data_IF_102958861623
#
_entry.id   IF_102958861623
#
_cell.length_a   1.000
_cell.length_b   1.000
_cell.length_c   1.000
_cell.angle_alpha   90.00
_cell.angle_beta   90.00
_cell.angle_gamma   90.00
#
_symmetry.space_group_name_H-M   'P 1'
#
loop_
_entity.id
_entity.type
_entity.pdbx_description
1 polymer ?
#
# COMPACT_ATOMS: atom_id res chain seq x y z
N UNK A 1 11.00 -39.34 36.71
CA UNK A 1 9.88 -39.98 36.12
C UNK A 1 9.94 -41.52 35.44
N UNK A 2 10.97 -42.05 34.99
CA UNK A 2 11.00 -43.54 34.63
C UNK A 2 10.97 -44.42 36.48
N UNK A 3 11.13 -43.91 37.19
CA UNK A 3 11.21 -44.60 38.66
C UNK A 3 9.38 -44.04 39.16
N UNK A 4 8.65 -43.49 37.84
CA UNK A 4 7.16 -43.74 38.39
C UNK A 4 6.47 -43.98 37.32
N UNK A 5 6.81 -44.17 36.14
CA UNK A 5 6.29 -44.62 34.75
C UNK A 5 7.42 -45.38 34.16
N UNK A 6 7.71 -46.53 34.09
CA UNK A 6 8.55 -47.10 32.96
C UNK A 6 8.53 -46.96 31.70
N UNK A 7 7.19 -46.99 31.34
CA UNK A 7 6.69 -46.44 30.11
C UNK A 7 6.71 -44.78 29.66
N UNK A 8 7.57 -43.94 30.44
CA UNK A 8 7.26 -42.54 30.46
C UNK A 8 8.34 -41.73 29.34
N UNK A 9 9.21 -42.50 29.21
CA UNK A 9 10.02 -42.21 27.97
C UNK A 9 9.70 -42.48 26.51
N UNK A 10 9.12 -43.48 26.51
CA UNK A 10 8.46 -43.70 25.19
C UNK A 10 7.43 -42.88 25.09
N UNK A 11 6.44 -43.00 26.02
CA UNK A 11 5.22 -42.05 25.50
C UNK A 11 5.90 -40.59 25.30
N UNK A 12 6.87 -40.11 25.73
CA UNK A 12 7.44 -38.82 25.77
C UNK A 12 7.82 -39.11 24.04
N UNK A 13 9.00 -40.09 24.05
CA UNK A 13 9.20 -39.92 22.16
C UNK A 13 8.04 -40.09 21.24
N UNK A 14 7.56 -40.99 21.79
CA UNK A 14 5.82 -40.56 20.85
C UNK A 14 5.15 -39.61 20.43
N UNK A 15 5.13 -38.72 21.81
CA UNK A 15 4.19 -37.54 21.55
C UNK A 15 5.17 -36.78 21.15
N UNK A 16 6.41 -36.53 20.84
CA UNK A 16 7.42 -35.62 20.08
C UNK A 16 7.12 -35.92 19.02
N UNK A 17 7.47 -37.44 18.38
CA UNK A 17 7.40 -37.78 16.91
C UNK A 17 5.91 -37.06 16.31
N UNK A 18 4.45 -37.14 17.38
CA UNK A 18 3.42 -36.76 16.61
C UNK A 18 3.07 -35.04 16.57
N UNK A 19 3.86 -34.77 17.33
CA UNK A 19 4.10 -33.06 17.42
C UNK A 19 4.88 -32.75 16.36
N UNK A 20 5.79 -33.31 16.07
CA UNK A 20 6.59 -33.32 14.96
C UNK A 20 6.01 -33.37 13.39
N UNK A 21 5.09 -33.93 13.03
CA UNK A 21 4.27 -34.41 12.24
C UNK A 21 3.36 -33.35 12.25
N UNK A 22 2.79 -33.20 13.54
CA UNK A 22 1.95 -32.10 13.46
C UNK A 22 2.22 -30.57 12.92
N UNK A 23 3.33 -30.70 13.67
CA UNK A 23 4.33 -29.27 13.17
C UNK A 23 4.53 -29.07 11.81
N UNK A 24 4.96 -29.98 11.10
CA UNK A 24 5.01 -30.22 9.32
C UNK A 24 4.02 -30.21 8.87
N UNK A 25 3.12 -30.90 9.16
CA UNK A 25 1.78 -30.59 8.46
C UNK A 25 1.42 -28.90 8.50
N UNK A 26 1.58 -28.42 9.81
CA UNK A 26 0.90 -26.88 9.85
C UNK A 26 1.65 -25.90 9.16
N UNK A 27 3.14 -26.33 8.74
CA UNK A 27 4.14 -25.25 7.91
C UNK A 27 3.24 -25.70 7.10
N UNK A 28 3.45 -26.66 6.16
CA UNK A 28 3.33 -26.83 4.73
C UNK A 28 1.62 -26.28 4.38
N UNK A 29 0.46 -26.02 5.59
CA UNK A 29 -0.27 -25.55 5.02
C UNK A 29 -0.16 -24.14 5.58
N UNK A 30 0.63 -23.37 6.32
CA UNK A 30 1.26 -21.80 6.16
C UNK A 30 1.43 -21.55 4.87
N UNK A 31 2.78 -22.30 3.95
CA UNK A 31 3.30 -22.07 2.91
C UNK A 31 2.40 -22.13 1.70
N UNK A 32 1.56 -23.04 1.99
CA UNK A 32 0.78 -23.11 0.80
C UNK A 32 -0.03 -21.79 0.52
N UNK A 33 -0.70 -20.88 2.15
CA UNK A 33 -1.53 -19.98 1.97
C UNK A 33 -0.62 -19.06 1.75
N UNK A 34 0.51 -18.82 2.37
CA UNK A 34 1.45 -17.56 1.67
C UNK A 34 1.40 -17.48 0.09
N UNK A 35 1.98 -18.69 -0.99
CA UNK A 35 2.07 -19.09 -1.79
C UNK A 35 0.34 -18.59 -2.29
N UNK A 36 -0.62 -18.82 -2.10
CA UNK A 36 -1.90 -18.55 -2.41
C UNK A 36 -1.66 -17.01 -2.56
N UNK A 37 -1.39 -16.46 -1.37
CA UNK A 37 -1.64 -15.28 -1.15
C UNK A 37 -0.96 -14.45 -1.94
N UNK A 38 -0.02 -14.96 -2.30
CA UNK A 38 1.20 -14.15 -2.99
C UNK A 38 0.62 -13.23 -4.49
N UNK A 39 1.07 -11.93 -4.35
CA UNK A 39 0.72 -11.49 -5.88
C UNK A 39 1.77 -11.80 -6.64
N UNK A 40 1.17 -12.34 -7.78
CA UNK A 40 2.08 -12.52 -9.08
C UNK A 40 2.19 -11.29 -9.86
N UNK A 41 1.24 -10.20 -9.85
CA UNK A 41 1.24 -9.62 -11.00
C UNK A 41 0.74 -7.69 -10.14
N UNK A 42 1.53 -6.77 -10.62
CA UNK A 42 1.65 -5.42 -10.62
C UNK A 42 0.07 -4.68 -10.44
N UNK A 43 0.24 -5.32 -12.06
CA UNK A 43 -1.55 -4.60 -12.49
C UNK A 43 -2.53 -5.12 -11.53
N UNK A 44 -2.48 -7.11 -11.10
CA UNK A 44 -3.66 -6.76 -10.70
C UNK A 44 -4.16 -6.33 -8.74
N UNK A 45 -3.11 -5.22 -8.56
CA UNK A 45 -3.36 -4.61 -7.39
C UNK A 45 -3.95 -3.56 -7.25
N UNK A 46 -4.73 -3.43 -5.89
CA UNK A 46 -4.87 -1.69 -5.72
C UNK A 46 -4.24 -0.97 -6.00
N UNK A 47 -4.22 0.53 -6.34
CA UNK A 47 -3.49 1.25 -6.41
C UNK A 47 -2.64 2.03 -6.22
N UNK A 48 -2.35 1.95 -4.61
CA UNK A 48 -1.45 2.18 -3.87
C UNK A 48 -0.42 0.97 -3.49
N UNK A 49 -0.54 -0.45 -3.04
CA UNK A 49 -0.31 -1.19 -3.17
C UNK A 49 1.07 -1.68 -4.57
N UNK A 50 0.72 -1.07 -5.53
CA UNK A 50 1.38 -1.17 -6.67
C UNK A 50 2.89 -0.76 -6.69
N UNK A 51 3.53 0.04 -5.72
CA UNK A 51 4.58 0.49 -5.31
C UNK A 51 5.88 -0.53 -4.97
N UNK A 52 4.56 -1.50 -3.71
CA UNK A 52 5.59 -1.66 -3.36
C UNK A 52 6.19 -3.09 -4.43
N UNK A 53 5.36 -3.46 -4.80
CA UNK A 53 6.22 -4.79 -6.07
C UNK A 53 7.22 -4.28 -6.81
N UNK A 54 7.13 -2.78 -7.17
CA UNK A 54 8.27 -2.19 -7.80
C UNK A 54 9.39 -2.30 -7.41
N UNK A 55 9.93 -2.62 -5.81
CA UNK A 55 10.76 -2.51 -4.96
C UNK A 55 11.11 -3.60 -5.11
N UNK A 56 10.57 -4.94 -5.86
CA UNK A 56 11.16 -6.37 -5.74
C UNK A 56 10.84 -6.63 -4.56
N UNK A 57 10.02 -6.36 -3.41
CA UNK A 57 9.11 -7.12 -2.55
C UNK A 57 8.35 -7.69 -2.45
N UNK A 58 8.84 -8.99 -1.77
CA UNK A 58 7.03 -9.82 -1.72
C UNK A 58 6.05 -9.18 -1.27
N UNK A 59 4.74 -9.82 -1.52
CA UNK A 59 3.96 -8.97 -1.39
C UNK A 59 2.30 -10.21 -1.87
N UNK A 60 1.76 -9.77 -0.38
CA UNK A 60 0.50 -10.92 -0.19
C UNK A 60 -0.35 -10.36 -0.19
N UNK A 61 -1.55 -10.70 -0.80
CA UNK A 61 -3.16 -10.29 -0.69
C UNK A 61 -3.76 -10.45 0.64
N UNK A 62 -4.44 -9.49 1.43
CA UNK A 62 -4.82 -9.87 2.74
C UNK A 62 -6.03 -10.63 3.06
N UNK A 63 -6.85 -10.61 1.77
CA UNK A 63 -8.48 -11.39 1.71
C UNK A 63 -8.18 -13.00 2.00
N UNK A 64 -6.86 -13.45 1.34
CA UNK A 64 -6.75 -15.31 1.72
C UNK A 64 -6.17 -15.28 2.78
N UNK A 65 -5.36 -14.28 3.73
CA UNK A 65 -4.87 -14.40 5.42
C UNK A 65 -5.78 -13.95 6.27
N UNK A 66 -7.00 -13.55 5.80
CA UNK A 66 -8.05 -13.34 6.59
C UNK A 66 -9.27 -14.52 6.61
N UNK A 67 -9.23 -14.99 5.17
CA UNK A 67 -10.28 -16.14 5.23
C UNK A 67 -9.94 -17.48 6.31
N UNK A 68 -8.65 -17.26 6.37
CA UNK A 68 -8.03 -18.86 7.14
C UNK A 68 -8.18 -18.98 8.32
N UNK A 69 -7.77 -20.15 8.59
CA UNK A 69 -7.90 -20.58 10.36
C UNK A 69 -6.81 -20.33 11.09
N UNK A 70 -7.53 -19.49 12.03
CA UNK A 70 -6.31 -18.88 13.00
C UNK A 70 -4.95 -19.22 13.27
N UNK A 71 -4.61 -20.73 13.04
CA UNK A 71 -3.83 -21.20 13.33
C UNK A 71 -2.70 -21.21 12.40
N UNK A 72 -3.52 -21.96 11.25
CA UNK A 72 -2.20 -21.50 9.93
C UNK A 72 -2.55 -20.07 9.84
N UNK A 73 -2.80 -19.24 10.26
CA UNK A 73 -2.91 -17.68 9.95
C UNK A 73 -1.43 -17.53 11.08
N UNK A 74 -1.25 -17.81 12.12
CA UNK A 74 -0.19 -18.21 12.90
C UNK A 74 0.82 -18.01 12.83
N UNK A 75 0.89 -19.09 12.08
CA UNK A 75 2.31 -20.10 11.52
C UNK A 75 2.28 -19.00 10.18
N UNK A 76 1.47 -19.01 9.42
CA UNK A 76 1.89 -17.58 8.09
C UNK A 76 3.01 -16.61 8.52
N UNK A 77 2.08 -15.82 9.83
CA UNK A 77 2.98 -14.99 10.03
C UNK A 77 4.24 -15.51 10.67
N UNK A 78 4.44 -16.31 11.45
CA UNK A 78 5.80 -16.97 12.08
C UNK A 78 6.78 -17.02 10.98
N UNK A 79 6.38 -17.55 9.84
CA UNK A 79 7.40 -17.57 8.94
C UNK A 79 7.81 -16.76 8.32
N UNK A 80 6.97 -15.62 8.22
CA UNK A 80 7.24 -14.17 7.51
C UNK A 80 8.29 -13.23 8.21
N UNK A 81 8.40 -13.74 9.60
CA UNK A 81 8.66 -12.89 10.37
C UNK A 81 10.25 -13.72 11.19
N UNK A 82 10.07 -15.17 10.61
CA UNK A 82 11.20 -16.06 11.17
C UNK A 82 13.12 -15.45 11.06
N UNK A 83 13.07 -14.74 9.33
CA UNK A 83 13.95 -14.16 10.00
C UNK A 83 14.75 -13.03 10.34
N UNK A 84 13.90 -12.81 11.14
CA UNK A 84 14.11 -11.85 12.26
C UNK A 84 14.12 -12.40 13.44
N UNK A 85 15.53 -12.08 13.92
CA UNK A 85 15.83 -12.76 15.39
C UNK A 85 15.27 -12.33 16.29
N UNK A 86 14.73 -13.41 17.25
CA UNK A 86 14.04 -13.39 18.50
C UNK A 86 12.59 -12.12 18.19
N UNK A 87 12.04 -12.92 17.43
CA UNK A 87 10.53 -11.88 16.60
C UNK A 87 9.48 -12.24 18.09
N UNK A 88 9.12 -11.60 19.09
CA UNK A 88 8.38 -11.68 20.01
C UNK A 88 6.71 -11.73 19.57
N UNK A 89 6.04 -13.17 20.44
CA UNK A 89 4.56 -13.52 20.00
C UNK A 89 3.87 -12.27 20.07
N UNK A 90 4.43 -11.02 20.71
CA UNK A 90 3.61 -9.89 20.31
C UNK A 90 3.76 -9.34 18.87
N UNK A 91 4.69 -9.44 18.30
CA UNK A 91 4.29 -9.08 16.62
C UNK A 91 3.57 -9.45 15.89
N UNK A 92 3.47 -10.85 16.38
CA UNK A 92 2.56 -11.84 15.71
C UNK A 92 1.36 -11.21 15.75
N UNK A 93 0.85 -11.06 16.73
CA UNK A 93 -0.63 -10.23 17.36
C UNK A 93 -0.48 -8.92 16.27
N UNK A 94 0.30 -8.53 16.49
CA UNK A 94 0.31 -6.93 15.34
C UNK A 94 0.18 -7.14 14.08
N UNK A 95 0.94 -8.00 13.91
CA UNK A 95 0.53 -8.63 12.50
C UNK A 95 -0.31 -8.91 11.62
N UNK A 96 -1.34 -9.67 12.54
CA UNK A 96 -2.54 -10.55 12.43
C UNK A 96 -3.21 -9.21 12.47
N UNK A 97 -3.23 -8.53 13.37
CA UNK A 97 -4.59 -7.03 14.22
C UNK A 97 -3.90 -6.06 12.35
N UNK A 98 -3.33 -6.18 11.53
CA UNK A 98 -2.72 -5.42 10.81
C UNK A 98 -3.53 -6.05 9.33
N UNK A 99 -3.12 -7.57 9.74
CA UNK A 99 -3.54 -8.26 8.02
C UNK A 99 -5.36 -7.90 8.24
N UNK A 100 -5.70 -8.12 9.70
CA UNK A 100 -7.35 -7.92 9.76
C UNK A 100 -7.75 -6.26 9.42
N UNK A 101 -7.10 -5.26 9.81
CA UNK A 101 -7.50 -4.25 9.90
C UNK A 101 -6.97 -3.90 7.94
N UNK A 102 -6.15 -4.32 7.51
CA UNK A 102 -5.98 -3.87 6.09
C UNK A 102 -5.09 -2.93 5.72
N UNK A 103 -4.99 -2.07 7.10
CA UNK A 103 -4.15 -0.59 6.48
C UNK A 103 -3.51 -0.36 7.96
N UNK A 104 -1.92 0.30 7.93
CA UNK A 104 -1.22 0.65 8.66
C UNK A 104 -0.26 -0.13 9.02
N UNK A 105 0.83 -0.20 9.88
CA UNK A 105 2.26 -0.98 9.68
C UNK A 105 2.65 -0.83 10.82
N UNK A 106 3.54 -2.09 10.84
CA UNK A 106 3.89 -2.59 12.24
C UNK A 106 5.53 -2.50 12.08
N UNK A 107 6.28 -2.31 13.37
CA UNK A 107 7.75 -1.73 13.34
C UNK A 107 8.26 -3.13 13.89
N UNK A 108 8.91 -4.19 13.22
CA UNK A 108 9.38 -5.34 14.02
C UNK A 108 10.99 -4.59 14.78
N UNK A 109 11.56 -4.51 13.85
CA UNK A 109 13.26 -4.25 13.96
C UNK A 109 13.39 -2.81 13.68
N UNK A 110 14.50 -2.05 13.75
CA UNK A 110 14.90 -1.08 13.19
C UNK A 110 15.05 -1.31 11.65
N UNK A 111 15.38 -2.39 10.78
CA UNK A 111 15.51 -2.55 9.43
C UNK A 111 14.38 -3.57 9.10
N UNK A 112 13.76 -4.00 9.64
CA UNK A 112 12.01 -4.74 8.92
C UNK A 112 11.01 -4.11 9.63
N UNK A 113 10.15 -3.73 8.72
CA UNK A 113 8.56 -3.37 9.01
C UNK A 113 8.01 -4.03 8.25
N UNK A 114 6.49 -4.55 8.69
CA UNK A 114 6.01 -4.74 7.92
C UNK A 114 4.25 -3.77 7.38
N UNK A 115 4.06 -3.15 6.12
CA UNK A 115 3.03 -2.56 5.73
C UNK A 115 1.85 -3.07 5.31
N UNK A 116 0.39 -2.33 5.91
CA UNK A 116 -1.03 -3.10 5.07
C UNK A 116 -1.37 -1.64 4.73
N UNK A 117 -2.10 -1.83 3.08
CA UNK A 117 -2.91 -1.13 2.67
C UNK A 117 -3.70 -1.06 1.06
N UNK A 118 -5.11 -0.66 1.46
CA UNK A 118 -6.03 -1.61 -0.11
C UNK A 118 -6.06 -2.80 0.14
N UNK A 119 -5.95 -3.75 1.28
CA UNK A 119 -5.86 -4.90 1.24
C UNK A 119 -4.80 -6.00 1.08
N UNK A 120 -3.66 -5.42 0.88
CA UNK A 120 -2.37 -6.10 0.65
C UNK A 120 -1.20 -5.74 1.42
N UNK A 121 -0.45 -7.24 1.97
CA UNK A 121 0.53 -6.72 2.80
C UNK A 121 1.68 -6.57 2.31
N UNK A 122 2.79 -5.95 2.89
CA UNK A 122 4.31 -6.33 1.92
C UNK A 122 5.00 -6.15 3.11
N UNK A 123 6.36 -6.48 3.49
CA UNK A 123 7.26 -6.39 3.76
C UNK A 123 8.53 -5.09 3.46
N UNK A 124 8.54 -4.52 4.28
CA UNK A 124 9.67 -3.27 4.21
C UNK A 124 11.26 -3.72 5.09
N UNK A 125 12.36 -3.78 4.03
CA UNK A 125 13.46 -3.63 4.42
C UNK A 125 14.47 -2.06 4.48
N UNK A 126 14.26 -2.14 5.85
CA UNK A 126 15.51 -0.57 5.65
C UNK A 126 16.85 -1.13 5.00
N UNK A 127 16.90 -0.56 3.99
CA UNK A 127 18.67 -0.30 3.50
C UNK A 127 19.78 -0.21 4.34
N UNK A 128 20.77 -0.58 4.76
CA UNK A 128 21.74 0.00 5.79
C UNK A 128 22.23 0.89 5.42
N UNK A 129 22.31 0.98 3.68
CA UNK A 129 23.62 2.57 2.90
C UNK A 129 22.11 3.42 3.45
N UNK A 130 20.97 3.54 3.60
CA UNK A 130 20.04 4.90 3.21
C UNK A 130 19.77 5.50 4.81
N UNK A 131 20.51 5.01 6.07
CA UNK A 131 20.71 5.75 7.07
C UNK A 131 22.31 6.14 7.67
N UNK A 132 23.14 6.38 6.81
CA UNK A 132 24.27 6.83 7.28
C UNK A 132 23.75 8.24 6.22
N UNK A 133 23.07 8.61 5.72
CA UNK A 133 22.83 9.80 4.69
C UNK A 133 21.51 10.30 5.32
N UNK A 134 22.01 10.93 6.34
CA UNK A 134 20.68 11.62 7.16
C UNK A 134 20.43 13.08 6.16
N UNK A 135 21.21 12.90 4.98
CA UNK A 135 20.83 14.42 3.80
C UNK A 135 19.48 13.80 2.89
N UNK A 136 18.31 14.72 3.42
CA UNK A 136 17.64 14.88 2.45
C UNK A 136 17.79 14.29 1.40
N UNK A 137 16.96 12.64 0.97
CA UNK A 137 17.08 12.57 -0.64
C UNK A 137 16.73 13.65 -1.21
N UNK A 138 17.11 13.98 -1.94
CA UNK A 138 16.60 15.10 -3.06
C UNK A 138 16.14 14.20 -4.32
N UNK A 139 14.81 13.49 -3.83
CA UNK A 139 14.09 12.71 -4.79
C UNK A 139 14.17 13.45 -5.96
N UNK A 140 13.92 12.49 -6.99
CA UNK A 140 14.24 12.86 -8.61
C UNK A 140 13.47 14.03 -8.69
N UNK A 141 13.90 15.25 -8.83
CA UNK A 141 12.94 16.76 -8.80
C UNK A 141 12.78 16.92 -10.29
N UNK A 142 11.66 16.84 -10.34
CA UNK A 142 10.49 16.62 -11.99
C UNK A 142 9.75 17.84 -11.57
N UNK A 143 9.63 18.72 -12.62
CA UNK A 143 8.82 19.11 -12.92
C UNK A 143 8.41 19.55 -14.62
N UNK A 144 6.87 19.19 -14.58
CA UNK A 144 6.56 19.31 -16.07
C UNK A 144 5.19 19.65 -15.73
N UNK A 145 4.77 20.87 -16.66
CA UNK A 145 3.45 21.74 -16.78
C UNK A 145 2.88 20.81 -17.90
N UNK A 146 1.38 21.04 -17.38
CA UNK A 146 0.90 20.59 -18.21
C UNK A 146 -0.58 21.41 -19.03
N UNK A 147 -0.34 21.17 -20.34
CA UNK A 147 -1.20 21.93 -20.81
C UNK A 147 -2.82 21.23 -21.39
N UNK A 148 -2.42 19.50 -21.79
CA UNK A 148 -3.44 18.81 -21.77
C UNK A 148 -3.70 17.23 -21.86
N UNK A 149 -4.20 16.85 -22.19
CA UNK A 149 -4.02 15.62 -22.16
C UNK A 149 -2.72 15.08 -22.68
N UNK A 150 -2.21 13.80 -22.45
CA UNK A 150 -1.28 13.51 -22.69
C UNK A 150 -0.11 12.25 -21.92
N UNK A 151 0.88 11.78 -22.40
CA UNK A 151 1.35 11.01 -21.86
C UNK A 151 2.97 11.48 -21.26
N UNK A 152 3.18 11.30 -19.86
CA UNK A 152 3.92 12.44 -18.83
C UNK A 152 4.90 11.14 -18.33
N UNK A 153 6.46 10.98 -19.01
CA UNK A 153 7.10 10.25 -17.93
C UNK A 153 7.80 10.78 -16.96
N UNK A 154 7.31 9.79 -15.69
CA UNK A 154 6.98 10.32 -14.62
C UNK A 154 8.50 8.80 -13.83
N UNK A 155 9.28 9.55 -13.08
CA UNK A 155 10.67 8.84 -11.91
C UNK A 155 10.65 7.41 -11.71
N UNK A 156 11.42 6.74 -11.78
CA UNK A 156 11.41 4.57 -12.18
C UNK A 156 10.49 4.77 -13.47
N UNK A 157 10.72 4.98 -14.39
CA UNK A 157 10.44 4.26 -16.13
C UNK A 157 8.59 4.50 -15.75
N UNK A 158 8.03 5.08 -15.16
CA UNK A 158 6.77 4.60 -15.08
C UNK A 158 6.16 6.32 -16.07
N UNK A 159 5.01 6.14 -16.81
CA UNK A 159 4.36 6.63 -17.25
C UNK A 159 3.06 7.04 -16.94
N UNK A 160 2.34 8.23 -16.99
CA UNK A 160 1.34 9.29 -16.46
C UNK A 160 0.50 9.90 -17.49
N UNK A 161 -0.76 9.05 -17.82
CA UNK A 161 -1.54 8.73 -19.04
C UNK A 161 -2.54 9.97 -18.39
N UNK A 162 -2.66 10.89 -18.84
CA UNK A 162 -3.96 12.08 -18.75
C UNK A 162 -5.01 11.96 -20.12
N UNK A 163 -5.90 11.35 -20.10
CA UNK A 163 -7.18 11.65 -21.05
C UNK A 163 -8.44 12.34 -20.72
N UNK A 164 -8.31 13.19 -21.21
CA UNK A 164 -9.60 14.18 -21.24
C UNK A 164 -10.85 13.57 -22.07
N UNK A 165 -11.87 13.20 -21.35
CA UNK A 165 -12.94 12.59 -22.18
C UNK A 165 -14.44 13.48 -21.79
N UNK A 166 -15.20 13.69 -22.86
CA UNK A 166 -16.17 14.17 -22.92
C UNK A 166 -16.98 13.09 -22.70
N UNK A 167 -17.55 13.26 -20.87
CA UNK A 167 -18.36 12.41 -20.00
C UNK A 167 -20.08 12.80 -20.38
N UNK A 168 -20.22 12.07 -21.73
CA UNK A 168 -21.59 11.16 -21.83
C UNK A 168 -21.81 10.29 -20.61
N UNK A 169 -22.34 10.82 -19.30
CA UNK A 169 -23.00 9.73 -18.16
C UNK A 169 -23.94 9.34 -19.06
N UNK A 170 -23.57 8.05 -19.24
CA UNK A 170 -24.60 6.94 -19.84
C UNK A 170 -24.89 6.16 -18.37
N UNK A 171 -26.19 6.45 -17.89
CA UNK A 171 -26.65 5.31 -16.96
C UNK A 171 -26.04 3.93 -16.46
N UNK A 172 -25.02 3.78 -16.56
CA UNK A 172 -24.59 2.22 -16.50
C UNK A 172 -23.66 2.40 -15.07
N UNK A 173 -23.91 2.84 -14.02
CA UNK A 173 -22.98 2.94 -13.16
C UNK A 173 -23.24 1.61 -12.08
N UNK A 174 -24.23 1.32 -12.34
CA UNK A 174 -23.83 -0.46 -11.66
C UNK A 174 -23.04 -1.17 -11.71
N UNK A 175 -21.85 -0.94 -10.92
CA UNK A 175 -20.66 -1.17 -10.63
C UNK A 175 -19.58 -0.30 -10.90
N UNK A 176 -19.54 0.70 -11.01
CA UNK A 176 -17.98 1.39 -10.12
C UNK A 176 -17.60 1.42 -9.00
N UNK A 177 -16.60 0.68 -8.92
CA UNK A 177 -16.17 0.68 -7.86
C UNK A 177 -15.26 2.04 -7.10
N UNK A 178 -15.58 2.74 -5.97
CA UNK A 178 -15.03 3.93 -5.24
C UNK A 178 -13.43 4.09 -5.52
N UNK A 179 -12.25 2.70 -6.19
CA UNK A 179 -11.38 3.18 -6.55
C UNK A 179 -11.03 3.74 -7.88
N UNK A 180 -12.08 3.84 -8.74
CA UNK A 180 -12.08 4.52 -9.96
C UNK A 180 -12.27 5.74 -10.15
N UNK A 181 -12.87 6.23 -8.87
CA UNK A 181 -13.13 7.52 -8.52
C UNK A 181 -11.90 8.53 -7.95
N UNK A 182 -10.70 7.74 -7.95
CA UNK A 182 -9.51 8.49 -7.09
C UNK A 182 -8.73 8.96 -8.68
N UNK A 183 -8.87 8.35 -9.74
CA UNK A 183 -8.26 9.06 -10.52
C UNK A 183 -9.41 9.69 -11.89
N UNK A 184 -10.24 9.61 -11.69
CA UNK A 184 -11.11 10.71 -12.27
C UNK A 184 -11.35 12.41 -11.98
N UNK A 185 -10.98 13.03 -12.29
CA UNK A 185 -11.84 14.97 -11.63
C UNK A 185 -12.36 15.27 -13.17
N UNK A 186 -13.36 16.15 -12.66
CA UNK A 186 -13.93 17.40 -13.42
C UNK A 186 -12.51 18.68 -13.66
N UNK A 187 -12.42 18.22 -15.49
CA UNK A 187 -11.32 19.18 -16.06
C UNK A 187 -11.40 20.24 -16.06
N UNK A 188 -12.91 20.90 -16.25
CA UNK A 188 -13.46 22.33 -16.29
C UNK A 188 -13.08 23.02 -15.19
N UNK A 189 -13.13 22.34 -13.54
CA UNK A 189 -12.68 22.77 -12.10
C UNK A 189 -11.70 22.95 -12.07
N UNK A 190 -10.59 21.58 -12.74
CA UNK A 190 -9.44 21.91 -12.34
C UNK A 190 -8.74 23.09 -13.47
N UNK A 191 -9.13 23.20 -14.70
CA UNK A 191 -8.83 24.41 -15.54
C UNK A 191 -9.15 25.68 -15.01
N UNK A 192 -10.29 25.87 -13.92
CA UNK A 192 -10.67 27.17 -13.64
C UNK A 192 -10.22 27.41 -12.40
N UNK A 193 -9.01 26.55 -12.02
CA UNK A 193 -8.63 26.74 -10.21
C UNK A 193 -6.59 27.45 -11.04
N UNK A 194 -6.24 27.06 -12.17
CA UNK A 194 -5.06 27.59 -12.10
C UNK A 194 -5.18 26.99 -14.04
N UNK A 195 -4.58 28.01 -15.04
CA UNK A 195 -4.73 27.44 -15.88
C UNK A 195 -3.12 27.08 -16.67
N UNK A 196 -2.24 27.20 -16.02
CA UNK A 196 -0.53 26.35 -15.87
C UNK A 196 -0.69 25.02 -14.28
N UNK A 197 -0.99 23.91 -14.78
CA UNK A 197 -1.10 22.93 -14.03
C UNK A 197 0.59 22.27 -13.81
N UNK A 198 1.04 21.92 -12.67
CA UNK A 198 2.55 21.29 -12.55
C UNK A 198 2.16 19.86 -11.84
N UNK A 199 3.09 19.22 -12.66
CA UNK A 199 3.10 17.60 -12.06
C UNK A 199 4.60 17.56 -11.49
N UNK A 200 4.65 17.24 -10.38
CA UNK A 200 6.00 17.78 -9.52
C UNK A 200 6.01 16.50 -8.61
N UNK A 201 6.81 16.12 -7.60
CA UNK A 201 7.33 15.77 -6.27
C UNK A 201 6.72 16.82 -5.34
N UNK A 202 6.80 16.33 -4.06
CA UNK A 202 6.17 17.14 -3.02
C UNK A 202 7.22 17.79 -2.71
N UNK A 203 6.76 19.21 -1.78
CA UNK A 203 7.61 20.38 -1.42
C UNK A 203 7.05 20.76 -0.05
N UNK A 204 8.11 21.81 1.19
CA UNK A 204 7.74 21.96 2.46
C UNK A 204 6.52 23.00 2.12
N UNK A 205 5.71 22.77 3.02
CA UNK A 205 4.65 24.09 3.05
C UNK A 205 3.56 23.29 1.76
N UNK A 206 3.14 22.40 0.94
CA UNK A 206 2.15 21.94 0.27
C UNK A 206 0.77 21.45 1.05
N UNK A 207 -0.32 21.81 0.40
CA UNK A 207 -1.41 21.71 1.59
C UNK A 207 -2.04 20.70 0.47
N UNK A 208 -3.29 20.01 1.12
CA UNK A 208 -3.90 19.06 0.24
C UNK A 208 -5.12 18.99 1.31
N UNK A 209 -5.91 19.29 0.37
CA UNK A 209 -7.63 19.20 0.95
C UNK A 209 -8.51 17.80 0.73
N UNK A 210 -8.06 16.57 1.41
CA UNK A 210 -8.86 15.31 0.68
C UNK A 210 -10.21 15.21 0.23
N UNK A 211 -10.72 14.71 -0.84
CA UNK A 211 -12.16 14.63 -0.46
C UNK A 211 -12.99 13.93 0.25
N UNK A 212 -14.05 14.61 0.75
CA UNK A 212 -14.76 13.92 1.75
C UNK A 212 -14.62 14.23 3.09
N UNK A 213 -13.06 14.84 3.47
CA UNK A 213 -13.22 15.47 4.77
C UNK A 213 -12.78 17.05 4.96
N UNK A 214 -13.46 17.48 3.96
CA UNK A 214 -13.65 19.26 4.02
C UNK A 214 -12.38 20.47 5.10
N UNK A 215 -11.54 19.60 5.38
CA UNK A 215 -10.23 20.11 6.30
C UNK A 215 -9.37 20.32 5.19
N UNK A 216 -8.69 21.66 4.58
CA UNK A 216 -7.21 21.48 4.43
C UNK A 216 -5.87 21.53 5.41
N UNK A 217 -5.24 20.40 5.00
CA UNK A 217 -3.89 19.93 5.75
C UNK A 217 -2.66 20.48 5.04
N UNK A 218 -1.59 20.38 5.99
CA UNK A 218 -0.29 20.04 5.58
C UNK A 218 -0.36 18.14 4.77
N UNK A 219 0.02 18.69 3.86
CA UNK A 219 0.21 17.67 3.14
C UNK A 219 1.20 16.24 3.42
N UNK A 220 2.39 16.85 4.67
CA UNK A 220 3.27 15.42 4.79
C UNK A 220 2.21 15.28 6.28
N UNK A 221 1.20 15.46 6.72
CA UNK A 221 0.59 15.50 8.09
C UNK A 221 -0.23 14.85 7.51
N UNK A 222 -0.95 14.38 6.66
CA UNK A 222 -2.35 13.89 5.56
C UNK A 222 -1.15 12.33 4.83
N UNK A 223 -0.38 13.04 4.65
CA UNK A 223 0.50 11.15 3.94
C UNK A 223 0.89 10.92 5.34
N UNK A 224 0.96 11.02 6.28
CA UNK A 224 1.40 10.22 7.11
C UNK A 224 -0.10 9.27 8.07
N UNK A 225 -0.94 10.07 8.01
CA UNK A 225 -2.55 9.52 8.33
C UNK A 225 -2.94 8.62 7.24
N UNK A 226 -2.91 8.80 5.87
CA UNK A 226 -2.65 8.37 4.91
C UNK A 226 -1.81 6.70 4.82
N UNK A 227 -0.86 6.64 5.36
CA UNK A 227 -0.10 5.44 5.56
C UNK A 227 0.82 5.29 4.30
N UNK A 228 1.28 6.41 3.94
CA UNK A 228 2.26 6.49 2.62
C UNK A 228 3.76 5.99 3.27
N UNK A 229 4.35 5.18 3.22
CA UNK A 229 5.64 4.93 3.42
C UNK A 229 7.02 6.28 3.23
N UNK A 230 7.48 6.62 3.89
CA UNK A 230 8.24 7.86 4.06
C UNK A 230 8.93 7.31 2.63
N UNK A 231 9.36 6.77 1.91
CA UNK A 231 10.49 6.46 0.71
C UNK A 231 9.64 6.57 0.00
N UNK A 232 8.21 7.19 -0.19
CA UNK A 232 7.30 6.99 -1.28
C UNK A 232 7.33 8.23 -1.50
N UNK A 233 6.59 9.28 -0.62
CA UNK A 233 6.72 10.70 -0.32
C UNK A 233 7.46 11.77 -1.16
N UNK A 234 8.82 11.46 -1.18
CA UNK A 234 9.42 11.94 -1.65
C UNK A 234 9.31 11.81 -3.35
N UNK A 235 8.68 10.58 -3.81
CA UNK A 235 8.73 10.35 -5.60
C UNK A 235 7.49 10.12 -6.03
N UNK A 236 6.73 10.53 -4.93
CA UNK A 236 4.92 10.33 -5.76
C UNK A 236 4.79 11.25 -6.29
N UNK A 237 4.13 11.11 -7.25
CA UNK A 237 3.36 12.56 -8.31
C UNK A 237 2.67 13.01 -7.41
N UNK A 238 2.42 14.51 -7.69
CA UNK A 238 1.46 15.13 -7.33
C UNK A 238 1.26 16.32 -8.50
N UNK A 239 -0.27 16.33 -8.87
CA UNK A 239 -0.64 17.38 -9.36
C UNK A 239 -0.76 18.66 -8.78
N UNK A 240 -0.16 20.01 -9.00
CA UNK A 240 -0.26 20.72 -8.20
C UNK A 240 -0.84 22.46 -8.79
N UNK A 241 -1.23 23.51 -8.30
CA UNK A 241 -1.43 24.34 -8.60
C UNK A 241 -0.70 25.28 -7.38
N UNK A 242 0.58 26.08 -7.09
CA UNK A 242 1.28 26.36 -6.84
C UNK A 242 1.75 25.83 -5.33
N UNK A 243 0.86 25.89 -4.22
CA UNK A 243 1.01 24.81 -2.96
C UNK A 243 0.16 24.45 -2.95
N UNK A 244 -0.77 24.36 -3.77
CA UNK A 244 -2.33 23.59 -3.37
C UNK A 244 -2.02 22.35 -4.28
N UNK A 245 -2.49 21.44 -3.44
CA UNK A 245 -2.44 19.91 -4.32
C UNK A 245 -3.24 19.51 -4.47
N UNK A 246 -3.54 19.18 -6.07
CA UNK A 246 -5.05 18.92 -6.48
C UNK A 246 -5.41 17.73 -6.59
N UNK A 247 -3.97 16.78 -6.76
CA UNK A 247 -4.52 15.60 -6.39
C UNK A 247 -3.11 14.73 -6.63
N UNK A 248 -3.46 13.63 -5.67
CA UNK A 248 -2.09 12.49 -5.61
C UNK A 248 -2.40 11.66 -5.57
N UNK A 249 -1.09 11.20 -6.72
CA UNK A 249 -1.13 9.74 -7.47
C UNK A 249 -1.54 8.68 -6.54
N UNK A 250 -2.51 7.92 -7.10
CA UNK A 250 -3.36 6.59 -6.42
C UNK A 250 -3.75 6.87 -5.39
N UNK A 251 -4.52 7.94 -4.30
CA UNK A 251 -4.79 8.47 -3.80
C UNK A 251 -6.29 8.81 -4.04
N UNK A 252 -5.89 10.36 -4.97
CA UNK A 252 -7.01 10.71 -5.48
C UNK A 252 -7.26 12.23 -5.38
N UNK A 253 -7.62 13.03 -5.90
CA UNK A 253 -8.67 14.43 -5.67
C UNK A 253 -8.16 14.99 -4.68
N UNK A 254 -8.39 16.16 -4.81
CA UNK A 254 -8.99 17.15 -3.64
C UNK A 254 -10.71 17.17 -3.79
N UNK A 255 -10.77 17.82 -2.84
CA UNK A 255 -12.36 18.15 -2.24
C UNK A 255 -12.98 19.20 -3.28
N UNK A 256 -14.03 18.86 -4.11
CA UNK A 256 -14.78 19.96 -5.09
C UNK A 256 -14.12 19.21 -6.61
N UNK A 257 -13.50 18.64 -6.53
CA UNK A 257 -12.23 18.12 -7.91
C UNK A 257 -13.23 16.80 -8.52
N UNK A 258 -13.96 16.15 -7.54
CA UNK A 258 -14.97 14.92 -8.21
C UNK A 258 -15.79 15.14 -9.28
N UNK A 259 -15.86 14.39 -10.51
CA UNK A 259 -16.91 14.54 -11.74
C UNK A 259 -18.23 14.97 -11.15
N UNK A 260 -18.51 15.77 -11.58
CA UNK A 260 -20.12 16.60 -11.37
C UNK A 260 -21.05 15.27 -12.01
N UNK A 261 -22.60 15.75 -11.83
CA UNK A 261 -23.35 14.80 -12.24
C UNK A 261 -24.25 15.47 -13.43
N UNK A 262 -23.63 16.57 -13.94
CA UNK A 262 -23.89 17.33 -15.35
C UNK A 262 -22.87 16.97 -16.24
N UNK A 263 -23.78 17.07 -17.15
CA UNK A 263 -22.91 16.63 -18.49
C UNK A 263 -21.53 17.89 -18.58
N UNK A 264 -20.30 17.43 -18.65
CA UNK A 264 -18.94 17.81 -18.69
C UNK A 264 -17.44 17.30 -18.62
N UNK A 265 -16.28 17.66 -19.51
CA UNK A 265 -15.12 17.20 -19.71
C UNK A 265 -14.65 16.43 -18.18
N UNK A 266 -14.44 15.23 -19.01
CA UNK A 266 -13.88 14.62 -16.98
C UNK A 266 -12.28 14.10 -17.33
N UNK A 267 -11.51 14.62 -16.88
CA UNK A 267 -10.18 14.17 -16.84
C UNK A 267 -10.31 12.17 -16.54
N UNK A 268 -9.83 11.37 -16.73
CA UNK A 268 -8.86 10.23 -16.55
C UNK A 268 -7.44 10.42 -16.42
N UNK A 269 -7.12 9.43 -15.05
CA UNK A 269 -5.80 9.55 -15.19
C UNK A 269 -5.51 7.93 -14.45
N UNK A 270 -4.14 7.58 -15.40
CA UNK A 270 -3.85 6.22 -15.47
C UNK A 270 -2.54 6.05 -15.61
#
# INVERSE_FOLDING_TARGET
>A
LCGVNSAAARNLARFCEKAAKADEYFARQADALLASARAADAKSLPGGAGYALRSGQPVWMSEPLRQTDPLILDMALHSLVEPVRDAEEKYIRLLADLVEKGSGAVQLTDAVRFCARDGVLWREEADKNTRRQGEKADGPKFEVSLPEGGDYPLPGGRTLHIRVVSACFEEKTQGVHKKDLKNQADYAKINSICPVLRLRCRQPGDRFRPAGRGVDRELRKWMNEAGIPPRERDTLPLLVAGRQVLWVCGEGFADGLAPGRTPGSCCRWN
#
